data_IF_009546739353
#
_entry.id   IF_009546739353
#
_cell.length_a   1.000
_cell.length_b   1.000
_cell.length_c   1.000
_cell.angle_alpha   90.00
_cell.angle_beta   90.00
_cell.angle_gamma   90.00
#
_symmetry.space_group_name_H-M   'P 1'
#
loop_
_entity.id
_entity.type
_entity.pdbx_description
1 polymer ?
#
# COMPACT_ATOMS: atom_id res chain seq x y z
N UNK A 1 -39.96 4.84 7.36
CA UNK A 1 -38.38 4.47 6.61
C UNK A 1 -38.42 5.76 5.76
N UNK A 2 -38.67 6.57 5.37
CA UNK A 2 -38.62 7.76 4.73
C UNK A 2 -37.98 8.91 4.96
N UNK A 3 -38.07 8.81 6.37
CA UNK A 3 -37.43 9.80 6.86
C UNK A 3 -35.76 10.20 6.64
N UNK A 4 -35.06 9.06 6.77
CA UNK A 4 -33.49 8.53 7.17
C UNK A 4 -33.05 9.33 5.93
N UNK A 5 -33.61 8.99 4.72
CA UNK A 5 -33.24 9.86 3.00
C UNK A 5 -33.26 10.69 2.85
N UNK A 6 -34.53 11.52 3.51
CA UNK A 6 -34.33 13.29 3.23
C UNK A 6 -33.27 14.00 3.77
N UNK A 7 -33.43 13.47 5.13
CA UNK A 7 -32.23 14.08 6.21
C UNK A 7 -30.96 14.46 5.07
N UNK A 8 -30.07 12.92 4.98
CA UNK A 8 -29.18 12.96 4.08
C UNK A 8 -28.94 13.17 2.79
N UNK A 9 -30.05 13.39 2.07
CA UNK A 9 -30.52 14.29 0.84
C UNK A 9 -30.26 16.05 1.00
N UNK A 10 -31.01 16.31 1.91
CA UNK A 10 -30.90 18.01 2.39
C UNK A 10 -29.63 18.52 2.89
N UNK A 11 -28.58 17.47 3.68
CA UNK A 11 -27.26 17.49 4.17
C UNK A 11 -26.82 17.48 3.22
N UNK A 12 -26.37 16.69 2.15
CA UNK A 12 -26.31 16.63 1.15
C UNK A 12 -26.24 18.14 -0.45
N UNK A 13 -27.64 18.10 -0.29
CA UNK A 13 -27.82 19.28 -0.93
C UNK A 13 -27.49 20.68 -0.29
N UNK A 14 -27.23 21.09 1.50
CA UNK A 14 -26.96 21.51 1.98
C UNK A 14 -25.52 22.05 1.40
N UNK A 15 -24.33 20.88 1.49
CA UNK A 15 -23.07 20.61 0.90
C UNK A 15 -22.86 20.86 -0.58
N UNK A 16 -23.17 20.46 -1.00
CA UNK A 16 -23.33 21.45 -2.37
C UNK A 16 -23.29 22.61 -2.47
N UNK A 17 -24.22 23.52 -2.25
CA UNK A 17 -24.62 24.41 -2.07
C UNK A 17 -23.34 25.40 -1.55
N UNK A 18 -22.57 25.03 -0.57
CA UNK A 18 -21.74 26.01 -0.26
C UNK A 18 -20.06 25.64 -0.46
N UNK A 19 -20.16 24.47 -1.51
CA UNK A 19 -18.94 24.20 -2.70
C UNK A 19 -19.39 24.86 -3.50
N UNK A 20 -21.04 25.15 -4.32
CA UNK A 20 -20.88 25.77 -5.12
C UNK A 20 -20.90 27.50 -5.09
N UNK A 21 -21.03 28.09 -3.51
CA UNK A 21 -20.77 29.43 -3.18
C UNK A 21 -19.39 29.81 -3.45
N UNK A 22 -18.57 28.70 -2.99
CA UNK A 22 -16.74 28.73 -3.30
C UNK A 22 -16.38 28.82 -4.37
N UNK A 23 -17.17 28.05 -5.21
CA UNK A 23 -16.01 27.25 -6.74
C UNK A 23 -17.18 28.05 -8.09
N UNK A 24 -17.81 29.17 -8.18
CA UNK A 24 -19.08 29.55 -8.67
C UNK A 24 -19.76 28.92 -9.85
N UNK A 25 -20.05 27.72 -9.28
CA UNK A 25 -20.43 26.35 -9.89
C UNK A 25 -21.91 27.15 -10.57
N UNK A 26 -22.59 26.73 -11.42
CA UNK A 26 -23.55 26.95 -12.11
C UNK A 26 -25.38 26.39 -11.59
N UNK A 27 -26.25 26.61 -10.99
CA UNK A 27 -27.02 26.03 -9.76
C UNK A 27 -27.41 24.47 -11.03
N UNK A 28 -27.23 24.72 -12.51
CA UNK A 28 -27.71 23.60 -13.03
C UNK A 28 -26.85 22.38 -12.72
N UNK A 29 -25.60 22.45 -12.20
CA UNK A 29 -25.28 21.78 -11.65
C UNK A 29 -25.66 20.72 -10.62
N UNK A 30 -26.63 21.30 -9.97
CA UNK A 30 -27.43 20.64 -8.37
C UNK A 30 -28.30 20.20 -8.90
N UNK A 31 -28.83 20.35 -10.03
CA UNK A 31 -30.16 19.18 -10.48
C UNK A 31 -29.61 18.50 -11.35
N UNK A 32 -28.42 18.39 -11.83
CA UNK A 32 -27.75 17.07 -12.44
C UNK A 32 -27.54 16.14 -11.56
N UNK A 33 -26.81 16.57 -10.61
CA UNK A 33 -26.81 15.71 -8.95
C UNK A 33 -27.77 15.09 -8.31
N UNK A 34 -29.17 15.80 -8.68
CA UNK A 34 -30.10 15.03 -8.41
C UNK A 34 -31.21 14.36 -9.06
N UNK A 35 -30.70 14.69 -10.63
CA UNK A 35 -31.34 13.64 -11.35
C UNK A 35 -30.71 12.36 -11.17
N UNK A 36 -29.33 12.44 -11.48
CA UNK A 36 -28.24 11.14 -11.24
C UNK A 36 -28.56 10.41 -9.87
N UNK A 37 -29.04 11.29 -8.66
CA UNK A 37 -29.49 10.24 -7.59
C UNK A 37 -30.37 9.25 -7.95
N UNK A 38 -31.41 9.78 -8.39
CA UNK A 38 -32.71 9.35 -9.31
C UNK A 38 -32.93 8.33 -10.26
N UNK A 39 -31.71 8.32 -10.99
CA UNK A 39 -31.28 7.07 -11.91
C UNK A 39 -31.43 6.36 -11.32
N UNK A 40 -32.61 4.90 -11.85
CA UNK A 40 -33.36 3.82 -11.45
C UNK A 40 -31.87 3.08 -11.96
N UNK A 41 -30.45 2.87 -11.18
CA UNK A 41 -29.36 1.70 -11.35
C UNK A 41 -29.50 0.11 -11.48
N UNK A 42 -30.86 0.11 -11.06
CA UNK A 42 -30.99 -1.32 -10.67
C UNK A 42 -31.42 -1.92 -12.02
N UNK A 43 -31.71 -1.20 -13.07
CA UNK A 43 -32.04 -1.94 -14.72
C UNK A 43 -30.47 -2.18 -15.14
N UNK A 44 -29.38 -1.94 -14.96
CA UNK A 44 -28.07 -1.61 -15.40
C UNK A 44 -27.05 -2.85 -14.35
N UNK A 45 -27.04 -3.72 -13.98
CA UNK A 45 -26.34 -4.28 -12.80
C UNK A 45 -25.34 -4.74 -13.92
N UNK A 46 -24.17 -3.96 -13.18
CA UNK A 46 -22.35 -4.94 -13.72
C UNK A 46 -22.79 -5.95 -13.47
N UNK A 47 -22.24 -6.79 -14.02
CA UNK A 47 -22.14 -8.15 -14.13
C UNK A 47 -21.07 -8.67 -13.17
N UNK A 48 -21.67 -9.35 -12.74
CA UNK A 48 -21.64 -10.21 -11.01
C UNK A 48 -19.43 -10.59 -11.38
N UNK A 49 -18.70 -9.56 -10.21
CA UNK A 49 -17.42 -8.84 -10.27
C UNK A 49 -16.91 -11.09 -9.61
N UNK A 50 -16.15 -11.95 -10.54
CA UNK A 50 -15.06 -12.51 -10.00
C UNK A 50 -13.80 -12.02 -8.69
N UNK A 51 -13.64 -12.46 -7.80
CA UNK A 51 -12.60 -11.68 -7.32
C UNK A 51 -10.93 -11.87 -7.97
N UNK A 52 -10.67 -11.28 -8.26
CA UNK A 52 -9.19 -11.71 -9.10
C UNK A 52 -9.49 -10.99 -10.50
N UNK A 53 -9.82 -10.20 -10.86
CA UNK A 53 -9.57 -9.34 -12.73
C UNK A 53 -10.00 -7.98 -12.40
N UNK A 54 -9.14 -7.30 -12.67
CA UNK A 54 -9.32 -5.87 -12.69
C UNK A 54 -9.99 -5.13 -13.85
N UNK A 55 -11.84 -5.08 -13.58
CA UNK A 55 -12.27 -4.65 -14.86
C UNK A 55 -12.39 -3.35 -15.16
N UNK A 56 -12.08 -2.16 -15.56
CA UNK A 56 -12.21 -0.89 -15.75
C UNK A 56 -13.84 -0.78 -15.73
N UNK A 57 -14.94 -0.57 -14.69
CA UNK A 57 -15.92 -0.47 -14.76
C UNK A 57 -16.22 0.99 -15.04
N UNK A 58 -15.70 1.74 -16.15
CA UNK A 58 -16.11 2.87 -17.02
C UNK A 58 -16.88 1.98 -18.22
N UNK A 59 -18.25 1.98 -18.11
CA UNK A 59 -18.48 2.38 -19.73
C UNK A 59 -17.99 3.04 -20.03
N UNK A 60 -17.49 3.36 -21.69
CA UNK A 60 -17.53 4.52 -22.42
C UNK A 60 -18.05 5.75 -21.96
N UNK A 61 -17.90 7.02 -21.75
CA UNK A 61 -18.41 8.37 -21.08
C UNK A 61 -19.56 8.79 -22.30
N UNK A 62 -19.35 7.97 -23.59
CA UNK A 62 -20.19 8.33 -24.57
C UNK A 62 -21.61 7.21 -24.41
N UNK A 63 -21.42 5.88 -24.07
CA UNK A 63 -22.88 5.31 -23.79
C UNK A 63 -23.33 5.46 -22.42
N UNK A 64 -22.78 5.92 -21.29
CA UNK A 64 -23.21 6.92 -20.45
C UNK A 64 -24.13 7.63 -20.65
N UNK A 65 -23.40 8.70 -21.68
CA UNK A 65 -24.30 10.27 -21.96
C UNK A 65 -25.61 9.47 -22.56
N UNK A 66 -25.16 8.60 -24.07
CA UNK A 66 -26.49 8.22 -24.89
C UNK A 66 -27.51 7.58 -24.07
N UNK A 67 -27.42 6.90 -22.81
CA UNK A 67 -28.70 6.42 -22.18
C UNK A 67 -29.21 7.50 -21.40
N UNK A 68 -28.35 8.42 -21.03
CA UNK A 68 -29.12 9.85 -20.16
C UNK A 68 -29.33 10.72 -20.97
N UNK A 69 -29.59 10.66 -22.24
CA UNK A 69 -30.35 12.00 -23.12
C UNK A 69 -31.28 13.19 -22.19
N UNK A 70 -31.83 12.73 -21.64
CA UNK A 70 -32.57 13.48 -20.84
C UNK A 70 -32.08 14.40 -19.85
N UNK A 71 -30.65 14.56 -19.71
CA UNK A 71 -29.51 15.46 -18.96
C UNK A 71 -29.92 16.60 -20.11
N UNK A 72 -29.75 17.99 -19.16
CA UNK A 72 -29.18 19.20 -20.07
C UNK A 72 -28.29 18.95 -20.63
N UNK A 73 -27.84 19.91 -22.22
CA UNK A 73 -26.92 20.16 -22.94
C UNK A 73 -25.43 20.24 -21.71
N UNK A 74 -25.59 21.31 -21.16
CA UNK A 74 -24.07 22.66 -20.47
C UNK A 74 -23.96 21.07 -19.20
N UNK A 75 -25.12 20.39 -18.65
CA UNK A 75 -24.94 19.43 -17.61
C UNK A 75 -24.24 18.28 -18.22
N UNK A 76 -24.37 17.81 -19.56
CA UNK A 76 -23.97 16.68 -19.94
C UNK A 76 -22.02 16.67 -20.37
N UNK A 77 -21.97 18.20 -20.59
CA UNK A 77 -20.50 18.72 -21.38
C UNK A 77 -19.66 18.86 -20.07
N UNK A 78 -20.62 19.31 -18.77
CA UNK A 78 -19.65 18.97 -17.00
C UNK A 78 -19.30 17.89 -17.18
N UNK A 79 -20.39 16.78 -17.47
CA UNK A 79 -20.07 15.29 -17.00
C UNK A 79 -19.06 15.02 -18.18
N UNK A 80 -19.11 14.77 -19.04
CA UNK A 80 -18.27 14.53 -19.80
C UNK A 80 -17.20 14.91 -19.54
N UNK A 81 -16.84 15.90 -19.19
CA UNK A 81 -15.48 16.82 -18.72
C UNK A 81 -15.06 16.72 -17.71
N UNK A 82 -15.66 15.70 -16.82
CA UNK A 82 -15.54 15.25 -15.45
C UNK A 82 -15.02 14.28 -15.82
N UNK A 83 -15.90 13.17 -15.97
CA UNK A 83 -15.36 11.43 -16.08
C UNK A 83 -14.16 11.41 -17.27
N UNK A 84 -13.78 12.76 -18.35
CA UNK A 84 -12.93 12.13 -19.00
C UNK A 84 -11.32 12.82 -18.25
N UNK A 85 -11.62 13.44 -17.02
CA UNK A 85 -10.53 13.79 -16.33
C UNK A 85 -10.10 12.60 -15.56
N UNK A 86 -11.20 12.29 -15.23
CA UNK A 86 -10.78 10.80 -13.77
C UNK A 86 -10.37 9.80 -14.99
N UNK A 87 -10.91 9.72 -15.76
CA UNK A 87 -10.33 9.01 -16.85
C UNK A 87 -8.96 9.20 -17.36
N UNK A 88 -8.63 10.07 -17.98
CA UNK A 88 -7.23 10.21 -17.96
C UNK A 88 -6.35 10.44 -16.98
N UNK A 89 -6.91 10.42 -15.74
CA UNK A 89 -6.02 10.36 -14.52
C UNK A 89 -5.65 8.49 -14.12
N UNK A 90 -6.23 7.81 -15.32
CA UNK A 90 -6.61 6.79 -14.85
C UNK A 90 -7.05 5.81 -13.85
N UNK A 91 -8.29 6.91 -13.15
CA UNK A 91 -9.12 6.50 -12.56
C UNK A 91 -10.89 6.10 -12.81
N UNK A 92 -10.81 5.26 -11.62
CA UNK A 92 -12.76 4.92 -11.73
C UNK A 92 -13.58 6.36 -11.33
N UNK A 93 -14.78 6.86 -11.91
CA UNK A 93 -15.37 8.05 -11.93
C UNK A 93 -16.46 7.27 -11.04
N UNK A 94 -16.37 8.09 -9.62
CA UNK A 94 -17.25 8.10 -8.94
C UNK A 94 -18.40 9.32 -8.76
N UNK A 95 -19.89 9.50 -8.70
CA UNK A 95 -20.14 10.28 -8.80
C UNK A 95 -20.95 10.99 -7.56
N UNK A 96 -21.76 9.66 -6.80
CA UNK A 96 -22.47 9.88 -5.69
C UNK A 96 -22.04 8.77 -4.92
N UNK A 97 -22.41 8.68 -3.30
CA UNK A 97 -22.51 7.50 -2.49
C UNK A 97 -23.14 6.31 -3.31
N UNK A 98 -24.42 6.69 -4.00
CA UNK A 98 -25.10 5.37 -4.97
C UNK A 98 -24.32 4.88 -5.50
N UNK A 99 -23.45 5.85 -6.39
CA UNK A 99 -22.40 4.62 -7.32
C UNK A 99 -21.57 4.03 -6.62
N UNK A 100 -21.09 4.73 -5.53
CA UNK A 100 -20.00 3.96 -4.64
C UNK A 100 -20.39 2.73 -4.36
N UNK A 101 -21.66 2.64 -3.55
CA UNK A 101 -22.31 1.68 -3.25
C UNK A 101 -22.39 0.20 -3.99
N UNK A 102 -22.97 1.19 -5.20
CA UNK A 102 -23.27 -0.27 -5.98
C UNK A 102 -21.60 -0.86 -6.52
N UNK A 103 -20.67 -0.35 -6.82
CA UNK A 103 -19.41 -0.42 -7.08
C UNK A 103 -18.90 -1.57 -6.50
N UNK A 104 -19.04 -0.65 -4.98
CA UNK A 104 -19.15 -2.22 -3.99
C UNK A 104 -19.90 -3.11 -3.95
N UNK A 105 -20.79 -3.22 -4.57
CA UNK A 105 -21.85 -4.40 -4.34
C UNK A 105 -22.88 -4.38 -2.71
N UNK A 106 -22.70 -3.22 -2.36
CA UNK A 106 -23.62 -3.15 -1.25
C UNK A 106 -24.94 -1.99 -1.59
N UNK A 107 -25.37 -1.84 -0.71
CA UNK A 107 -26.93 -1.01 -0.21
C UNK A 107 -26.10 0.17 -0.38
N UNK A 108 -27.13 1.71 -1.01
CA UNK A 108 -26.52 2.57 0.08
C UNK A 108 -26.83 2.66 1.06
N UNK A 109 -27.46 2.15 1.95
CA UNK A 109 -27.78 2.15 3.52
C UNK A 109 -26.78 1.36 4.14
N UNK A 110 -26.59 0.24 3.76
CA UNK A 110 -25.38 -0.41 4.44
C UNK A 110 -24.37 -0.15 4.42
N UNK A 111 -23.47 0.65 2.85
CA UNK A 111 -22.44 1.43 2.99
C UNK A 111 -22.39 2.66 3.78
N UNK A 112 -23.46 3.12 4.03
CA UNK A 112 -23.66 4.18 5.42
C UNK A 112 -23.25 3.65 6.62
N UNK A 113 -24.24 2.58 7.02
CA UNK A 113 -23.88 2.13 8.04
C UNK A 113 -22.79 1.48 8.22
N UNK A 114 -21.91 0.93 7.06
CA UNK A 114 -20.67 0.45 7.45
C UNK A 114 -19.43 1.33 7.87
N UNK A 115 -20.11 3.02 6.90
CA UNK A 115 -18.83 3.61 7.01
C UNK A 115 -18.55 4.66 8.59
N UNK A 116 -20.04 4.66 8.92
CA UNK A 116 -20.35 5.43 10.42
C UNK A 116 -19.83 4.30 11.46
N UNK A 117 -19.63 2.79 11.02
CA UNK A 117 -19.17 1.99 12.20
C UNK A 117 -17.98 1.39 11.97
N UNK A 118 -17.20 2.17 11.21
CA UNK A 118 -15.73 1.40 10.82
C UNK A 118 -15.36 1.31 11.70
N UNK A 119 -14.77 2.34 12.44
CA UNK A 119 -13.40 2.17 13.72
C UNK A 119 -14.23 0.94 14.48
N UNK A 120 -15.13 0.84 14.90
CA UNK A 120 -15.73 -0.35 15.86
C UNK A 120 -15.71 -1.66 15.24
N UNK A 121 -15.23 -1.75 13.91
CA UNK A 121 -15.10 -3.47 13.09
C UNK A 121 -13.96 -3.25 13.04
N UNK A 122 -12.37 -3.25 13.55
CA UNK A 122 -11.05 -3.38 13.97
C UNK A 122 -10.76 -4.11 15.12
N UNK A 123 -9.75 -5.15 14.58
CA UNK A 123 -9.46 -6.27 16.25
C UNK A 123 -8.31 -5.24 16.29
N UNK A 124 -7.59 -4.97 17.47
CA UNK A 124 -6.60 -4.56 18.00
C UNK A 124 -5.70 -5.81 18.73
N UNK A 125 -4.62 -6.08 17.92
CA UNK A 125 -3.61 -6.91 18.95
C UNK A 125 -2.34 -6.69 18.71
N UNK A 126 -0.92 -7.45 19.58
CA UNK A 126 0.52 -6.27 19.38
C UNK A 126 1.24 -7.95 19.14
N UNK A 127 1.95 -7.11 18.36
CA UNK A 127 2.87 -8.16 17.48
C UNK A 127 4.80 -7.71 18.53
N UNK A 128 5.79 -7.97 18.89
CA UNK A 128 7.01 -8.10 19.21
C UNK A 128 7.53 -7.85 18.46
N UNK A 129 8.46 -6.79 18.31
CA UNK A 129 9.51 -6.18 17.28
C UNK A 129 10.74 -6.95 17.69
N UNK A 130 11.48 -6.95 16.90
CA UNK A 130 13.17 -6.95 17.18
C UNK A 130 13.82 -6.41 18.44
N UNK A 131 13.34 -5.31 18.34
CA UNK A 131 13.61 -4.32 19.28
C UNK A 131 13.42 -4.12 20.68
N UNK A 132 12.47 -5.41 20.73
CA UNK A 132 11.72 -5.88 22.48
C UNK A 132 10.36 -4.94 22.39
N UNK A 133 10.77 -3.53 21.23
CA UNK A 133 9.33 -3.01 21.45
C UNK A 133 7.75 -3.53 21.10
N UNK A 134 6.46 -3.54 21.22
CA UNK A 134 5.53 -3.66 20.68
C UNK A 134 4.96 -2.90 19.56
N UNK A 135 4.42 -3.78 17.98
CA UNK A 135 3.70 -3.02 17.38
C UNK A 135 2.13 -3.58 17.33
N UNK A 136 1.01 -2.67 17.50
CA UNK A 136 0.10 -2.53 17.03
C UNK A 136 -0.47 -2.66 16.27
N UNK A 137 -1.21 -4.11 16.11
CA UNK A 137 -2.10 -3.89 14.37
C UNK A 137 -3.19 -3.84 14.27
N UNK A 138 -4.04 -2.85 13.85
CA UNK A 138 -5.37 -2.63 13.58
C UNK A 138 -6.10 -3.75 12.28
N UNK A 139 -6.05 -4.89 12.64
CA UNK A 139 -7.29 -5.53 11.62
C UNK A 139 -8.47 -5.48 11.53
N UNK A 140 -9.12 -5.07 9.92
CA UNK A 140 -10.54 -5.10 9.80
C UNK A 140 -11.16 -6.35 9.98
N UNK A 141 -12.44 -6.66 10.83
CA UNK A 141 -13.34 -7.84 10.56
C UNK A 141 -13.57 -8.00 9.06
N UNK A 142 -14.14 -9.08 8.76
CA UNK A 142 -14.08 -9.88 7.49
C UNK A 142 -14.75 -9.35 6.55
N UNK A 143 -16.25 -8.29 6.98
CA UNK A 143 -16.80 -7.75 6.36
C UNK A 143 -16.27 -6.68 6.00
N UNK A 144 -15.66 -5.58 6.89
CA UNK A 144 -14.66 -4.20 6.36
C UNK A 144 -13.49 -4.45 5.23
N UNK A 145 -13.03 -5.74 5.81
CA UNK A 145 -11.84 -6.01 5.11
C UNK A 145 -12.50 -6.86 3.38
N UNK A 146 -13.95 -7.22 3.38
CA UNK A 146 -13.95 -7.29 1.98
C UNK A 146 -14.42 -6.39 0.86
N UNK A 147 -14.67 -5.16 2.15
CA UNK A 147 -15.23 -3.78 1.23
C UNK A 147 -13.64 -2.93 1.07
N UNK A 148 -13.08 -3.41 1.70
CA UNK A 148 -11.81 -2.58 1.78
C UNK A 148 -11.05 -3.22 0.86
N UNK A 149 -10.94 -4.86 0.32
CA UNK A 149 -10.71 -5.28 -1.11
C UNK A 149 -11.10 -4.46 -2.23
N UNK A 150 -12.51 -4.82 -2.50
CA UNK A 150 -13.02 -4.16 -3.19
C UNK A 150 -12.77 -2.50 -3.87
N UNK A 151 -12.20 -1.51 -2.73
CA UNK A 151 -11.39 -0.21 -3.04
C UNK A 151 -10.24 -0.54 -3.36
N UNK A 152 -9.62 -1.37 -2.79
CA UNK A 152 -8.44 -1.79 -3.58
C UNK A 152 -8.34 -2.05 -5.03
N UNK A 153 -9.24 -3.26 -5.39
CA UNK A 153 -8.95 -3.85 -6.31
C UNK A 153 -9.91 -2.74 -7.50
N UNK A 154 -11.10 -1.94 -7.30
CA UNK A 154 -11.96 -1.29 -8.14
C UNK A 154 -11.30 0.61 -8.64
N UNK A 155 -10.63 0.66 -7.46
CA UNK A 155 -10.48 2.31 -7.26
C UNK A 155 -8.95 2.75 -7.17
N UNK A 156 -8.08 2.10 -5.99
CA UNK A 156 -6.92 2.02 -5.92
C UNK A 156 -6.04 1.62 -6.50
N UNK A 157 -6.02 0.74 -7.14
CA UNK A 157 -5.35 -0.30 -7.85
C UNK A 157 -4.64 0.40 -9.21
N UNK A 158 -5.78 1.44 -9.74
CA UNK A 158 -5.41 2.39 -10.83
C UNK A 158 -4.84 3.44 -10.85
N UNK A 159 -4.65 4.07 -9.23
CA UNK A 159 -4.48 5.15 -8.96
C UNK A 159 -2.68 5.15 -9.40
N UNK A 160 -1.88 6.01 -10.63
CA UNK A 160 -0.71 6.09 -10.94
C UNK A 160 0.46 6.38 -9.48
N UNK A 161 1.27 5.44 -9.14
CA UNK A 161 2.02 5.35 -8.04
C UNK A 161 3.47 6.07 -8.46
N UNK A 162 4.30 6.50 -7.39
CA UNK A 162 5.80 6.99 -7.74
C UNK A 162 6.54 6.30 -8.45
N UNK A 163 7.46 6.60 -9.42
CA UNK A 163 8.51 5.49 -9.46
C UNK A 163 9.46 5.57 -8.68
N UNK A 164 9.76 5.83 -7.19
CA UNK A 164 10.46 5.49 -6.41
C UNK A 164 9.82 4.71 -5.79
N UNK A 165 8.42 4.38 -5.43
CA UNK A 165 8.38 3.44 -4.45
C UNK A 165 8.13 2.07 -4.89
N UNK A 166 9.32 1.39 -4.26
CA UNK A 166 9.21 -0.02 -4.27
C UNK A 166 8.65 -1.26 -3.64
N UNK A 167 8.60 -0.24 -2.56
CA UNK A 167 7.37 -1.29 -1.48
C UNK A 167 5.94 -1.30 -1.96
N UNK A 168 5.03 -2.41 -2.12
CA UNK A 168 3.68 -2.12 -1.77
C UNK A 168 3.07 -1.63 -3.30
N UNK A 169 3.56 -2.78 -3.69
CA UNK A 169 3.49 -2.65 -5.63
C UNK A 169 4.02 -3.41 -6.53
N UNK A 170 2.87 -3.93 -7.29
CA UNK A 170 2.95 -5.19 -8.10
C UNK A 170 4.45 -5.06 -9.00
N UNK A 171 5.03 -5.71 -8.80
CA UNK A 171 6.29 -6.10 -10.32
C UNK A 171 7.11 -5.42 -9.26
N UNK A 172 7.25 -4.81 -8.08
CA UNK A 172 8.47 -4.55 -7.57
C UNK A 172 8.45 -5.23 -6.16
N UNK A 173 9.39 -5.60 -5.87
CA UNK A 173 9.96 -6.05 -4.75
C UNK A 173 11.63 -5.37 -4.17
N UNK A 174 11.78 -6.37 -2.49
CA UNK A 174 12.94 -6.16 -2.31
C UNK A 174 14.33 -6.21 -2.82
N UNK A 175 14.58 -6.99 -3.69
CA UNK A 175 15.40 -7.30 -5.09
C UNK A 175 15.44 -6.08 -6.05
N UNK A 176 13.99 -5.60 -6.62
CA UNK A 176 14.21 -4.39 -7.28
C UNK A 176 14.97 -2.86 -6.51
N UNK A 177 14.33 -2.52 -5.56
CA UNK A 177 14.83 -1.81 -4.90
C UNK A 177 16.28 -1.84 -4.43
N UNK A 178 16.84 -2.90 -4.04
CA UNK A 178 18.30 -3.20 -3.89
C UNK A 178 19.24 -3.06 -4.70
N UNK A 179 18.59 -3.16 -6.50
CA UNK A 179 19.72 -2.83 -7.51
C UNK A 179 19.54 -1.16 -7.86
N UNK A 180 18.74 -0.47 -7.55
CA UNK A 180 18.92 0.91 -7.68
C UNK A 180 20.21 1.03 -6.99
N UNK A 181 20.65 0.84 -6.02
CA UNK A 181 21.77 1.08 -5.04
C UNK A 181 22.78 0.33 -5.19
N UNK A 182 22.77 -0.31 -6.12
CA UNK A 182 24.34 -1.11 -6.15
C UNK A 182 25.40 -0.89 -6.66
N UNK A 183 26.46 -1.37 -6.18
CA UNK A 183 28.43 -0.65 -6.58
C UNK A 183 28.02 1.09 -5.99
N UNK A 184 27.25 1.48 -5.00
CA UNK A 184 27.60 2.64 -4.95
C UNK A 184 28.52 3.35 -3.51
N UNK A 185 29.45 4.23 -3.57
CA UNK A 185 30.52 4.21 -2.54
C UNK A 185 29.66 4.72 -1.37
N UNK A 186 28.12 5.20 -1.24
CA UNK A 186 27.60 5.55 0.15
C UNK A 186 26.20 5.12 -0.18
N UNK A 187 25.63 4.50 1.02
CA UNK A 187 24.41 4.34 0.97
C UNK A 187 23.94 4.58 2.51
N UNK A 188 22.59 5.70 2.43
CA UNK A 188 22.20 6.11 3.49
C UNK A 188 20.39 5.62 3.68
N UNK A 189 20.40 5.28 5.10
CA UNK A 189 18.99 5.11 5.50
C UNK A 189 18.31 5.68 6.40
N UNK A 190 17.10 6.14 5.78
CA UNK A 190 16.10 6.57 6.92
C UNK A 190 15.08 5.84 7.21
N UNK A 191 14.61 5.87 8.16
CA UNK A 191 13.15 5.12 8.81
C UNK A 191 11.76 6.52 9.04
N UNK A 192 11.01 6.49 8.77
CA UNK A 192 9.78 6.95 9.41
C UNK A 192 9.41 6.37 10.55
N UNK A 193 8.89 7.75 11.17
CA UNK A 193 8.52 7.13 12.57
C UNK A 193 6.89 6.89 12.43
N UNK A 194 6.47 5.37 12.69
CA UNK A 194 4.71 5.84 12.57
C UNK A 194 4.18 5.51 11.66
N UNK A 195 4.28 4.96 10.44
CA UNK A 195 4.49 5.29 9.14
C UNK A 195 3.34 5.45 8.67
N UNK A 196 2.46 4.32 9.28
CA UNK A 196 0.76 4.32 8.69
C UNK A 196 -0.01 5.19 9.88
N UNK A 197 0.32 5.23 11.33
CA UNK A 197 -0.26 6.42 12.11
C UNK A 197 -0.01 7.56 12.04
N UNK A 198 1.25 7.84 10.89
CA UNK A 198 1.14 9.27 10.48
C UNK A 198 0.67 9.98 9.91
N UNK A 199 -0.44 9.39 8.76
CA UNK A 199 -0.95 9.51 7.52
C UNK A 199 -2.23 9.69 8.51
N UNK A 200 -2.72 10.66 8.31
CA UNK A 200 -4.17 10.98 9.29
C UNK A 200 -5.30 10.91 8.38
N UNK A 201 -6.70 10.73 8.72
CA UNK A 201 -8.23 10.81 7.93
C UNK A 201 -8.09 11.57 6.86
N UNK A 202 -7.94 13.06 7.62
CA UNK A 202 -7.59 14.22 6.84
C UNK A 202 -6.60 14.40 5.60
N UNK A 203 -5.67 13.61 5.92
CA UNK A 203 -4.34 13.39 4.76
C UNK A 203 -5.73 12.57 3.45
N UNK A 204 -6.06 11.42 3.90
CA UNK A 204 -6.69 10.44 2.82
C UNK A 204 -8.11 11.34 2.92
N UNK A 205 -8.49 11.75 3.21
CA UNK A 205 -9.45 12.91 2.69
C UNK A 205 -9.31 13.65 1.88
N UNK A 206 -7.90 14.42 1.90
CA UNK A 206 -7.52 15.72 1.08
C UNK A 206 -7.08 14.83 -0.40
N UNK A 207 -6.34 13.41 -0.02
CA UNK A 207 -5.87 12.79 -1.10
C UNK A 207 -7.09 11.98 -2.00
N UNK A 208 -8.65 11.98 -1.51
CA UNK A 208 -9.94 10.99 -2.09
C UNK A 208 -9.72 12.72 -2.85
N UNK A 209 -10.51 13.69 -2.64
CA UNK A 209 -10.32 14.95 -3.22
C UNK A 209 -9.67 15.60 -3.95
N UNK A 210 -8.49 15.31 -4.15
CA UNK A 210 -7.13 15.88 -5.07
C UNK A 210 -7.56 14.21 -6.29
N UNK A 211 -7.50 12.99 -6.21
CA UNK A 211 -8.21 12.10 -7.02
C UNK A 211 -9.52 12.68 -7.89
N UNK A 212 -10.12 13.80 -7.36
CA UNK A 212 -11.45 14.30 -8.38
C UNK A 212 -12.74 14.18 -7.78
N UNK A 213 -12.78 12.90 -6.52
CA UNK A 213 -13.97 12.51 -5.99
C UNK A 213 -14.89 13.73 -4.92
N UNK A 214 -16.17 13.64 -5.82
CA UNK A 214 -16.91 14.65 -4.62
C UNK A 214 -16.76 13.99 -2.83
N UNK A 215 -17.30 15.20 -2.48
CA UNK A 215 -16.74 15.67 -0.88
C UNK A 215 -17.61 13.99 0.00
N UNK A 216 -18.37 13.82 -0.75
CA UNK A 216 -19.67 13.03 0.15
C UNK A 216 -18.85 11.52 -0.54
N UNK A 217 -18.15 11.21 -1.47
CA UNK A 217 -17.19 9.94 -1.45
C UNK A 217 -16.00 9.75 -1.13
N UNK A 218 -15.36 10.87 -1.03
CA UNK A 218 -13.63 11.26 -0.53
C UNK A 218 -14.69 11.18 1.42
N UNK A 219 -15.42 11.49 1.99
CA UNK A 219 -15.52 10.62 3.22
C UNK A 219 -15.96 9.35 3.82
N UNK A 220 -17.12 9.11 2.53
CA UNK A 220 -17.49 7.49 2.65
C UNK A 220 -15.92 6.49 2.52
N UNK A 221 -15.15 6.96 1.22
CA UNK A 221 -14.07 5.84 1.41
C UNK A 221 -12.61 6.19 2.72
N UNK A 222 -12.96 7.11 3.07
CA UNK A 222 -12.09 7.68 4.37
C UNK A 222 -12.36 7.17 5.30
N UNK A 223 -13.54 6.67 5.46
CA UNK A 223 -14.34 6.56 7.20
C UNK A 223 -14.11 4.99 6.72
N UNK A 224 -14.05 4.42 6.03
CA UNK A 224 -13.75 3.30 5.15
C UNK A 224 -12.20 2.22 5.30
N UNK A 225 -11.71 3.68 5.25
CA UNK A 225 -10.40 2.91 4.76
C UNK A 225 -9.14 3.40 6.07
N UNK A 226 -9.77 4.31 7.26
CA UNK A 226 -9.13 4.76 8.37
C UNK A 226 -9.28 3.81 9.62
N UNK A 227 -9.01 3.88 10.49
CA UNK A 227 -9.67 3.65 11.89
C UNK A 227 -8.71 4.76 12.75
N UNK A 228 -9.25 4.90 14.20
CA UNK A 228 -9.19 5.90 15.24
C UNK A 228 -8.22 7.49 14.64
N UNK A 229 -9.03 8.20 13.27
CA UNK A 229 -8.01 9.22 12.83
C UNK A 229 -6.94 8.76 11.53
N UNK A 230 -6.43 7.81 11.69
CA UNK A 230 -5.22 7.26 11.01
C UNK A 230 -5.37 6.33 10.13
N UNK A 231 -4.08 5.72 9.13
CA UNK A 231 -4.12 3.98 8.14
C UNK A 231 -3.79 3.35 9.14
N UNK A 232 -4.82 2.16 9.14
CA UNK A 232 -4.56 1.10 10.12
C UNK A 232 -3.37 0.23 9.63
N UNK A 233 -2.38 -0.20 10.33
CA UNK A 233 -1.61 -1.27 10.10
C UNK A 233 -1.91 -2.75 9.53
N UNK A 234 -2.96 -2.94 9.55
CA UNK A 234 -3.71 -4.22 9.28
C UNK A 234 -4.98 -4.04 7.77
N UNK A 235 -5.05 -2.82 7.47
CA UNK A 235 -5.91 -3.07 6.32
C UNK A 235 -5.49 -2.77 4.82
N UNK A 236 -6.18 -3.78 4.33
CA UNK A 236 -5.77 -4.30 2.57
C UNK A 236 -5.56 -2.78 2.11
N UNK A 237 -5.88 -1.85 2.22
CA UNK A 237 -6.11 -0.37 1.55
C UNK A 237 -4.61 0.39 1.92
N UNK A 238 -4.40 0.27 3.52
CA UNK A 238 -3.26 1.03 4.08
C UNK A 238 -1.58 1.20 3.11
N UNK A 239 -1.39 -0.04 2.56
CA UNK A 239 0.02 -0.02 1.86
C UNK A 239 -0.26 0.83 0.26
N UNK A 240 -0.95 0.43 -0.05
CA UNK A 240 -1.49 1.67 -1.36
C UNK A 240 -1.87 3.19 -1.31
N UNK A 241 -2.71 2.63 -0.16
CA UNK A 241 -2.90 4.62 0.30
C UNK A 241 -1.65 5.13 0.63
N UNK A 242 -0.68 4.79 1.58
CA UNK A 242 0.49 5.53 2.05
C UNK A 242 1.23 5.66 0.53
N UNK A 243 1.41 4.82 -0.56
CA UNK A 243 2.31 4.87 -1.39
C UNK A 243 1.46 6.35 -2.21
N UNK A 244 0.29 6.36 -1.99
CA UNK A 244 -0.32 7.52 -2.74
C UNK A 244 0.14 9.02 -1.97
N UNK A 245 -0.48 9.36 -0.73
CA UNK A 245 -0.29 10.17 0.17
C UNK A 245 1.31 10.44 -0.19
N UNK A 246 2.30 9.55 -0.49
CA UNK A 246 3.61 9.68 -0.37
C UNK A 246 3.93 10.39 -1.30
N UNK A 247 3.49 10.37 -2.55
CA UNK A 247 3.94 10.83 -4.07
C UNK A 247 4.74 12.50 -4.06
N UNK A 248 4.24 12.80 -3.01
CA UNK A 248 4.54 14.25 -3.34
C UNK A 248 6.14 14.34 -3.17
N UNK A 249 5.78 13.75 -1.12
CA UNK A 249 7.69 13.35 -1.15
C UNK A 249 8.54 12.71 -1.88
N UNK A 250 8.12 11.65 -2.24
CA UNK A 250 8.63 11.15 -3.47
C UNK A 250 9.24 11.66 -4.40
N UNK A 251 8.21 12.64 -5.14
CA UNK A 251 8.66 13.62 -6.35
C UNK A 251 9.85 14.66 -5.82
N UNK A 252 9.37 15.42 -4.46
CA UNK A 252 10.60 15.71 -4.26
C UNK A 252 11.85 15.87 -3.82
N UNK A 253 12.19 14.50 -3.58
CA UNK A 253 13.13 13.92 -3.06
C UNK A 253 14.23 13.43 -4.05
N UNK A 254 13.14 12.55 -5.13
CA UNK A 254 13.60 12.54 -6.78
C UNK A 254 14.29 13.51 -7.49
N UNK A 255 13.52 14.53 -7.27
CA UNK A 255 13.54 15.83 -7.74
C UNK A 255 15.24 16.29 -6.96
N UNK A 256 15.30 16.46 -6.12
CA UNK A 256 16.88 16.90 -5.15
C UNK A 256 17.83 15.91 -5.60
N UNK A 257 17.53 14.38 -5.94
CA UNK A 257 18.05 13.35 -6.26
C UNK A 257 18.84 13.54 -7.78
N UNK A 258 18.35 14.10 -8.46
CA UNK A 258 18.69 14.50 -9.80
C UNK A 258 19.83 15.55 -9.62
N UNK A 259 19.53 16.50 -9.18
CA UNK A 259 20.48 17.63 -8.78
C UNK A 259 21.29 18.05 -8.13
N UNK A 260 21.61 16.63 -6.88
CA UNK A 260 22.38 16.39 -6.36
C UNK A 260 23.22 15.18 -6.76
N UNK A 261 23.19 14.27 -7.56
CA UNK A 261 23.92 12.97 -8.13
C UNK A 261 23.47 12.35 -7.02
N UNK A 262 22.14 11.67 -6.57
CA UNK A 262 21.68 10.89 -6.28
C UNK A 262 20.74 9.95 -6.17
N UNK A 263 20.33 8.75 -5.90
CA UNK A 263 19.53 7.78 -6.57
C UNK A 263 18.84 7.55 -4.68
N UNK A 264 17.34 7.93 -5.45
CA UNK A 264 16.27 7.38 -4.32
C UNK A 264 15.35 6.49 -4.55
N UNK A 265 15.35 5.76 -3.46
CA UNK A 265 14.03 4.77 -3.38
C UNK A 265 13.12 5.01 -1.80
N UNK A 266 12.14 4.69 -2.19
CA UNK A 266 11.49 4.27 -1.17
C UNK A 266 10.88 2.88 -0.93
N UNK A 267 10.54 1.68 0.23
CA UNK A 267 10.26 0.86 0.79
C UNK A 267 9.23 1.14 2.00
N UNK A 268 8.15 1.12 1.93
CA UNK A 268 7.07 1.75 2.90
C UNK A 268 8.00 2.88 3.66
N UNK A 269 8.24 2.68 4.72
CA UNK A 269 9.10 3.51 5.89
C UNK A 269 9.95 3.75 5.57
N UNK A 270 11.19 2.77 4.73
CA UNK A 270 12.46 2.76 4.85
C UNK A 270 12.67 3.99 3.74
N UNK A 271 13.28 4.69 3.81
CA UNK A 271 13.49 5.67 2.86
C UNK A 271 15.19 5.26 2.59
N UNK A 272 15.53 5.26 1.44
CA UNK A 272 17.04 4.85 0.52
C UNK A 272 17.81 5.89 -0.09
N UNK A 273 18.80 6.41 0.23
CA UNK A 273 19.51 7.51 -0.84
C UNK A 273 20.53 6.79 -1.44
N UNK A 274 21.74 6.93 -2.64
CA UNK A 274 23.17 6.65 -2.27
C UNK A 274 23.36 7.16 -3.50
N UNK A 275 24.52 7.50 -3.61
CA UNK A 275 25.34 8.11 -4.59
C UNK A 275 26.89 7.78 -4.64
N UNK A 276 27.67 7.85 -5.51
CA UNK A 276 29.45 7.68 -6.31
C UNK A 276 30.21 9.05 -5.14
N UNK A 277 28.93 9.70 -4.98
CA UNK A 277 30.03 10.96 -3.50
C UNK A 277 29.62 10.59 -2.72
N UNK A 278 31.38 10.01 -1.82
CA UNK A 278 30.57 10.30 -0.18
C UNK A 278 30.00 11.58 0.36
N UNK A 279 29.99 12.39 -0.32
CA UNK A 279 30.06 14.13 0.34
C UNK A 279 28.35 14.17 1.07
N UNK A 280 27.47 13.44 -0.20
CA UNK A 280 25.98 13.35 -0.24
C UNK A 280 25.51 12.77 1.48
N UNK A 281 26.32 12.42 2.36
CA UNK A 281 25.87 12.71 4.03
C UNK A 281 25.67 14.26 4.35
N UNK A 282 26.36 15.06 3.56
CA UNK A 282 26.53 16.36 4.08
C UNK A 282 25.07 17.19 3.76
N UNK A 283 23.79 16.11 3.10
CA UNK A 283 22.80 16.94 2.81
C UNK A 283 21.54 16.15 3.34
N UNK A 284 22.56 15.72 4.64
CA UNK A 284 21.21 14.57 5.29
C UNK A 284 20.03 15.46 5.80
N UNK A 285 20.84 16.58 6.61
CA UNK A 285 19.69 17.51 7.57
C UNK A 285 18.50 17.98 6.83
N UNK A 286 19.14 18.51 5.63
CA UNK A 286 17.97 19.33 4.47
C UNK A 286 17.17 18.24 3.77
N UNK A 287 17.53 17.00 4.08
CA UNK A 287 16.59 15.76 3.38
C UNK A 287 15.42 15.18 4.26
N UNK A 288 16.00 15.51 5.68
CA UNK A 288 15.02 15.49 6.78
C UNK A 288 14.39 16.34 7.00
N UNK A 289 14.57 17.90 6.65
CA UNK A 289 13.93 18.80 6.56
C UNK A 289 12.95 18.41 5.81
N UNK A 290 13.22 18.31 4.54
CA UNK A 290 12.06 17.82 3.35
C UNK A 290 11.01 16.95 3.74
N UNK A 291 11.47 15.81 4.19
CA UNK A 291 10.61 15.06 5.04
C UNK A 291 9.63 15.43 6.00
N UNK A 292 10.18 16.30 6.82
CA UNK A 292 9.43 17.06 7.91
C UNK A 292 8.11 17.58 7.71
N UNK A 293 8.76 18.42 6.16
CA UNK A 293 7.56 19.52 5.08
C UNK A 293 6.54 18.82 4.78
N UNK A 294 6.75 17.50 4.60
CA UNK A 294 5.61 16.58 4.19
C UNK A 294 4.50 15.83 5.19
N UNK A 295 5.19 16.30 6.43
CA UNK A 295 4.20 15.72 7.74
C UNK A 295 5.06 14.48 8.32
N UNK A 296 5.93 13.95 8.12
CA UNK A 296 6.76 12.70 8.27
C UNK A 296 7.91 12.95 9.30
N UNK A 297 7.92 12.29 10.00
CA UNK A 297 8.98 12.18 11.17
C UNK A 297 10.18 11.32 11.14
N UNK A 298 11.37 11.70 11.08
CA UNK A 298 12.74 10.35 10.95
C UNK A 298 12.49 9.95 12.36
N UNK A 299 12.90 8.46 12.44
CA UNK A 299 13.22 7.73 13.01
C UNK A 299 14.76 7.93 13.50
N UNK A 300 15.50 9.11 14.06
CA UNK A 300 16.94 9.39 13.96
C UNK A 300 17.65 8.28 14.45
N UNK A 301 17.49 7.12 15.52
CA UNK A 301 18.15 6.09 16.25
C UNK A 301 18.61 4.91 15.05
N UNK A 302 17.32 5.07 14.15
CA UNK A 302 17.81 4.36 12.87
C UNK A 302 18.41 4.30 11.88
N UNK A 303 18.70 5.69 11.17
CA UNK A 303 19.61 6.36 10.57
C UNK A 303 20.68 5.57 10.20
N UNK A 304 21.06 5.26 9.09
CA UNK A 304 22.30 4.00 8.83
C UNK A 304 22.78 4.61 7.53
N UNK A 305 24.18 5.10 7.95
CA UNK A 305 25.23 5.32 6.74
C UNK A 305 26.15 4.28 6.56
N UNK A 306 26.09 3.70 5.53
CA UNK A 306 26.61 2.21 5.16
C UNK A 306 27.76 3.17 4.03
N UNK A 307 28.79 3.11 4.27
CA UNK A 307 30.24 3.10 3.10
C UNK A 307 30.94 1.56 2.29
N UNK A 308 31.73 1.89 1.13
CA UNK A 308 31.88 0.54 -0.04
C UNK A 308 32.78 0.01 1.18
N UNK A 309 33.95 0.21 1.92
CA UNK A 309 34.07 -0.19 2.35
C UNK A 309 34.08 -1.49 3.75
N UNK A 310 32.23 -0.98 3.84
CA UNK A 310 31.84 -1.94 4.64
C UNK A 310 30.77 -2.51 3.92
N UNK A 311 29.84 -3.70 4.61
CA UNK A 311 28.51 -4.11 4.12
C UNK A 311 27.63 -2.58 3.85
N UNK A 312 27.15 -3.12 2.52
CA UNK A 312 25.59 -2.18 2.53
C UNK A 312 24.75 -2.93 2.27
N UNK A 313 23.89 -2.86 2.92
CA UNK A 313 22.42 -3.09 2.76
C UNK A 313 21.26 -2.52 2.56
N UNK A 314 20.33 -2.62 1.40
CA UNK A 314 19.00 -2.27 1.15
C UNK A 314 17.54 -3.36 1.14
N UNK A 315 17.02 -3.02 2.37
CA UNK A 315 15.51 -3.83 2.44
C UNK A 315 15.98 -5.44 2.78
N UNK A 316 17.13 -5.21 3.68
CA UNK A 316 18.00 -6.88 3.54
C UNK A 316 18.77 -7.67 2.59
N UNK A 317 18.80 -6.89 1.85
CA UNK A 317 19.35 -7.37 0.60
C UNK A 317 21.31 -6.63 0.46
N UNK A 318 22.20 -7.17 0.40
CA UNK A 318 23.90 -6.57 0.22
C UNK A 318 23.64 -6.00 -1.24
N UNK A 319 24.02 -4.74 -1.49
CA UNK A 319 24.10 -4.45 -2.57
C UNK A 319 25.72 -3.75 -2.79
N UNK A 320 26.54 -4.29 -1.88
CA UNK A 320 28.28 -3.72 -2.91
C UNK A 320 28.72 -4.03 -4.03
N UNK A 321 28.03 -4.85 -4.91
CA UNK A 321 28.74 -5.33 -6.16
C UNK A 321 27.27 -5.77 -7.12
N UNK A 322 26.89 -6.40 -6.87
CA UNK A 322 25.60 -7.13 -6.79
C UNK A 322 24.47 -7.25 -5.88
N UNK A 323 23.19 -7.39 -6.12
CA UNK A 323 22.03 -7.97 -5.34
C UNK A 323 22.51 -9.61 -4.91
N UNK A 324 22.71 -9.35 -3.83
CA UNK A 324 23.03 -10.96 -2.79
C UNK A 324 22.36 -10.99 -1.41
N UNK A 325 22.74 -12.03 -0.74
CA UNK A 325 22.32 -12.06 1.06
C UNK A 325 23.48 -12.14 1.63
N UNK A 326 23.96 -11.41 2.67
CA UNK A 326 25.10 -11.40 3.87
C UNK A 326 25.54 -13.17 3.41
N UNK A 327 26.90 -12.81 3.19
CA UNK A 327 27.94 -14.57 3.46
C UNK A 327 27.52 -15.25 4.37
N UNK A 328 27.29 -14.37 5.53
CA UNK A 328 27.63 -14.91 6.70
C UNK A 328 26.05 -16.06 6.97
N UNK A 329 24.74 -15.84 6.18
CA UNK A 329 23.24 -15.78 6.03
C UNK A 329 23.34 -17.61 5.14
N UNK A 330 23.91 -17.31 4.08
CA UNK A 330 24.14 -18.57 3.02
C UNK A 330 24.92 -19.13 3.61
N UNK A 331 26.16 -18.99 5.02
CA UNK A 331 27.08 -20.33 5.21
C UNK A 331 26.06 -21.03 6.70
N UNK A 332 25.46 -20.48 7.06
CA UNK A 332 24.46 -20.82 8.10
C UNK A 332 23.33 -21.64 7.31
N UNK A 333 22.90 -21.24 6.19
CA UNK A 333 22.22 -22.37 5.45
C UNK A 333 23.02 -23.22 4.64
N UNK A 334 23.83 -23.41 4.25
CA UNK A 334 24.77 -24.27 3.97
C UNK A 334 24.89 -25.51 5.15
N UNK A 335 25.44 -24.81 6.09
CA UNK A 335 25.82 -25.42 7.89
C UNK A 335 24.47 -26.63 7.81
N UNK A 336 23.71 -26.02 8.19
CA UNK A 336 22.26 -26.94 8.44
C UNK A 336 21.62 -27.63 7.53
N UNK A 337 21.86 -27.30 6.04
CA UNK A 337 21.72 -28.04 4.95
C UNK A 337 22.82 -29.67 5.05
N UNK A 338 24.09 -28.95 5.50
CA UNK A 338 24.71 -30.40 5.60
C UNK A 338 24.79 -31.17 6.46
N UNK A 339 24.62 -30.46 8.31
CA UNK A 339 24.38 -31.60 9.02
C UNK A 339 22.84 -32.21 8.71
N UNK A 340 21.82 -31.67 8.04
CA UNK A 340 20.33 -32.77 8.11
C UNK A 340 20.94 -33.82 7.00
N UNK A 341 21.97 -33.64 6.34
CA UNK A 341 22.35 -34.62 5.44
C UNK A 341 23.22 -35.91 6.17
N UNK A 342 24.06 -35.86 7.15
CA UNK A 342 25.02 -36.62 7.41
C UNK A 342 24.65 -36.96 8.93
N UNK A 343 23.67 -36.14 9.52
CA UNK A 343 23.10 -36.65 11.29
C UNK A 343 21.63 -36.60 11.27
N UNK A 344 21.38 -36.48 12.60
CA UNK A 344 19.74 -36.25 12.98
C UNK A 344 19.16 -34.96 12.69
N UNK A 345 18.33 -34.96 11.56
CA UNK A 345 17.20 -33.97 11.34
C UNK A 345 16.39 -33.33 12.71
N UNK A 346 16.24 -34.83 13.65
CA UNK A 346 14.86 -33.75 14.38
C UNK A 346 16.34 -33.23 15.30
N UNK A 347 17.06 -33.52 15.59
CA UNK A 347 18.66 -32.70 16.44
C UNK A 347 18.97 -31.05 15.61
N UNK A 348 19.15 -31.44 14.21
CA UNK A 348 18.84 -29.76 13.95
C UNK A 348 17.42 -29.37 13.63
N UNK A 349 16.73 -29.63 13.55
CA UNK A 349 15.29 -29.16 14.04
C UNK A 349 15.22 -28.07 15.40
N UNK A 350 15.46 -28.72 16.78
CA UNK A 350 15.48 -28.27 17.98
C UNK A 350 16.56 -27.97 18.23
N UNK A 351 17.57 -27.50 17.70
CA UNK A 351 18.37 -26.24 17.50
C UNK A 351 18.20 -25.11 16.79
N UNK A 352 17.91 -25.51 15.25
CA UNK A 352 17.19 -24.32 14.60
C UNK A 352 15.96 -23.91 15.46
N UNK A 353 15.16 -24.40 16.16
CA UNK A 353 14.19 -24.04 16.88
C UNK A 353 14.81 -22.79 18.21
N UNK A 354 15.41 -23.44 19.09
CA UNK A 354 16.36 -22.95 20.10
C UNK A 354 16.92 -21.51 19.75
N UNK A 355 17.77 -21.54 18.43
CA UNK A 355 18.28 -20.51 18.14
C UNK A 355 17.70 -19.38 17.76
N UNK A 356 16.17 -19.87 17.57
CA UNK A 356 15.60 -18.64 17.39
C UNK A 356 14.05 -18.20 18.21
N UNK A 357 14.32 -18.71 19.74
CA UNK A 357 13.53 -18.83 20.76
C UNK A 357 11.68 -19.07 20.22
N UNK A 358 11.71 -20.14 19.37
CA UNK A 358 10.55 -20.76 18.82
C UNK A 358 10.05 -21.94 19.68
N UNK A 359 9.60 -21.27 20.84
CA UNK A 359 8.60 -22.48 21.96
C UNK A 359 9.55 -23.32 22.13
N UNK A 360 8.83 -24.71 22.74
CA UNK A 360 9.70 -26.24 23.20
C UNK A 360 10.62 -26.59 21.78
N UNK A 361 11.55 -26.24 21.81
CA UNK A 361 12.51 -26.47 21.00
C UNK A 361 12.97 -28.10 20.74
N UNK A 362 12.62 -29.33 21.87
CA UNK A 362 12.59 -30.53 21.24
C UNK A 362 11.66 -30.88 20.51
N UNK A 363 10.40 -30.59 20.86
CA UNK A 363 8.72 -30.64 20.03
C UNK A 363 8.55 -29.80 18.91
N UNK A 364 9.92 -29.37 18.03
CA UNK A 364 9.33 -28.22 17.26
C UNK A 364 9.15 -29.57 15.81
N UNK A 365 8.20 -29.03 15.35
CA UNK A 365 7.54 -30.08 13.90
C UNK A 365 8.31 -30.02 13.04
N UNK A 366 8.78 -31.49 12.49
CA UNK A 366 10.04 -31.07 11.07
C UNK A 366 9.49 -30.75 9.63
N UNK A 367 8.12 -30.68 9.77
CA UNK A 367 7.24 -30.21 8.42
C UNK A 367 7.09 -28.56 9.01
N UNK A 368 7.12 -27.55 9.96
CA UNK A 368 7.67 -26.49 10.00
C UNK A 368 9.05 -26.46 9.94
N UNK A 369 9.82 -27.01 10.27
CA UNK A 369 11.38 -26.90 10.23
C UNK A 369 11.74 -26.96 8.57
N UNK A 370 11.37 -28.07 8.07
CA UNK A 370 11.20 -28.10 6.34
C UNK A 370 10.53 -27.16 5.70
N UNK A 371 9.25 -26.63 5.86
CA UNK A 371 8.63 -25.23 5.46
C UNK A 371 9.39 -23.89 5.79
N UNK A 372 10.33 -23.39 6.83
CA UNK A 372 10.95 -22.43 7.08
C UNK A 372 12.24 -22.75 6.77
N UNK A 373 13.09 -23.65 6.39
CA UNK A 373 14.04 -23.92 5.74
C UNK A 373 14.25 -23.45 4.26
N UNK A 374 12.89 -23.88 3.83
CA UNK A 374 12.76 -23.84 2.08
C UNK A 374 12.70 -22.59 1.80
N UNK A 375 11.84 -22.25 2.76
CA UNK A 375 11.38 -20.55 2.20
C UNK A 375 12.60 -19.38 2.60
N UNK A 376 13.86 -19.87 3.47
CA UNK A 376 14.83 -19.20 3.18
C UNK A 376 14.96 -19.52 2.10
N UNK A 377 16.05 -20.51 1.68
CA UNK A 377 16.46 -20.87 0.24
C UNK A 377 15.82 -20.37 -0.73
N UNK A 378 14.14 -20.37 -0.82
CA UNK A 378 13.80 -19.55 -2.12
C UNK A 378 13.80 -18.33 -2.01
N UNK A 379 14.18 -17.53 -0.82
CA UNK A 379 14.25 -16.03 -0.58
C UNK A 379 15.76 -16.16 -1.28
N UNK A 380 16.91 -16.97 -0.79
CA UNK A 380 18.01 -16.76 -1.60
C UNK A 380 17.78 -17.24 -3.00
N UNK A 381 17.28 -17.58 -3.32
CA UNK A 381 16.92 -17.84 -5.02
C UNK A 381 17.00 -16.77 -5.58
N UNK A 382 15.90 -16.26 -5.27
CA UNK A 382 14.91 -14.47 -5.38
C UNK A 382 16.01 -13.65 -5.68
N UNK A 383 17.17 -13.19 -4.73
CA UNK A 383 17.84 -12.87 -4.49
C UNK A 383 19.15 -12.64 -5.26
N UNK A 384 19.57 -13.88 -5.12
CA UNK A 384 20.83 -14.96 -6.37
C UNK A 384 20.49 -16.10 -6.97
N UNK A 385 19.83 -16.47 -8.19
CA UNK A 385 19.80 -17.44 -8.58
C UNK A 385 20.84 -18.51 -8.60
N UNK A 386 21.75 -18.33 -8.68
CA UNK A 386 22.85 -19.19 -8.59
C UNK A 386 22.83 -19.92 -7.59
N UNK A 387 23.39 -18.97 -6.44
CA UNK A 387 23.38 -19.75 -5.08
C UNK A 387 22.46 -20.40 -4.56
N UNK A 388 21.45 -19.73 -4.61
CA UNK A 388 20.16 -20.56 -4.34
C UNK A 388 19.34 -21.78 -4.90
N UNK A 389 19.47 -21.77 -6.47
CA UNK A 389 19.66 -22.87 -7.15
C UNK A 389 20.75 -24.63 -6.45
N UNK A 390 21.75 -23.96 -5.87
CA UNK A 390 22.80 -24.80 -5.43
C UNK A 390 22.34 -25.27 -3.84
N UNK A 391 21.90 -24.81 -3.10
CA UNK A 391 20.58 -24.32 -1.87
C UNK A 391 19.95 -25.60 -2.37
N UNK A 392 19.00 -25.08 -2.95
CA UNK A 392 18.03 -26.12 -3.30
C UNK A 392 18.10 -27.42 -4.13
N UNK A 393 19.38 -27.31 -4.82
CA UNK A 393 19.57 -28.86 -5.29
C UNK A 393 20.02 -29.48 -3.54
N UNK A 394 20.56 -28.94 -3.02
CA UNK A 394 21.18 -29.87 -2.06
C UNK A 394 19.69 -29.45 -0.69
N UNK A 395 19.10 -29.05 -0.64
CA UNK A 395 18.30 -29.46 0.21
C UNK A 395 17.19 -30.47 -0.04
N UNK A 396 17.11 -30.84 -1.61
CA UNK A 396 16.65 -31.58 -2.14
C UNK A 396 16.89 -33.07 -1.97
N UNK A 397 18.12 -33.67 -1.45
CA UNK A 397 18.84 -34.74 -0.85
C UNK A 397 19.01 -35.21 0.32
N UNK A 398 17.75 -33.80 1.58
CA UNK A 398 17.84 -34.50 2.55
C UNK A 398 16.74 -35.48 2.88
N UNK A 399 16.82 -36.46 3.69
CA UNK A 399 16.29 -37.67 4.17
C UNK A 399 14.59 -37.04 4.76
N UNK A 400 13.91 -36.34 4.72
CA UNK A 400 12.93 -35.94 5.85
C UNK A 400 11.87 -36.82 5.95
N UNK A 401 11.81 -37.45 5.39
CA UNK A 401 10.83 -38.94 5.22
C UNK A 401 11.27 -39.98 5.77
N UNK A 402 12.57 -39.80 6.32
CA UNK A 402 13.33 -41.28 6.84
C UNK A 402 13.12 -41.67 8.90
#
# INVERSE_FOLDING_TARGET
MAGASVEARERFLSNLRLVNERAQVEPEIIDLVEAFARLDLEKDRPVTLHPGTPRRLSPPVEVFLEKNRHISPTSRDFLAAYCQRIHEQGQVFLLNPTHLAHLLDLSPDRLGRLARTADRRYFSYTIPKRDGSDRTIHAPNPELKSVQRLILDNILSFAPLSASAEGFRRERSIVTNGRRHVGKKVVVKLDIKDFFPSITSERIFGLFLAMGYPRSVASLLTDLTTCQGALPTGAPTSPVLSNLVCRRLDRRLSGVGVKMDFEYSRYADDLTFSSQNPGMVRLLPFLQEVIAEEGFVVKKPKTRIQRSGGQQKVTGIVVNRRPNIARKEIRILRAIIHNCKKGDIRQQASQYAASRGLGNSQDFPLSSFKASLRGKIDHVRRVNPEVGGRLLHDFKTIPFNA
#
